data_IF_018101033221
#
_entry.id   IF_018101033221
#
_cell.length_a   1.000
_cell.length_b   1.000
_cell.length_c   1.000
_cell.angle_alpha   90.00
_cell.angle_beta   90.00
_cell.angle_gamma   90.00
#
_symmetry.space_group_name_H-M   'P 1'
#
loop_
_entity.id
_entity.type
_entity.pdbx_description
1 polymer ?
#
# COMPACT_ATOMS: atom_id res chain seq x y z
N UNK A 1 11.10 3.87 48.08
CA UNK A 1 11.97 3.51 46.79
C UNK A 1 11.29 2.31 46.00
N UNK A 2 10.03 2.34 45.38
CA UNK A 2 9.30 1.75 44.67
C UNK A 2 9.82 0.93 43.31
N UNK A 3 9.54 0.09 43.36
CA UNK A 3 9.65 -0.93 42.36
C UNK A 3 9.61 -0.27 40.55
N UNK A 4 10.18 -1.22 39.82
CA UNK A 4 9.91 -0.57 38.30
C UNK A 4 8.16 -0.84 38.10
N UNK A 5 7.85 -2.21 38.52
CA UNK A 5 6.52 -2.26 38.66
C UNK A 5 5.29 -1.66 39.12
N UNK A 6 6.07 -1.25 40.84
CA UNK A 6 5.25 -0.20 41.27
C UNK A 6 4.83 0.95 40.77
N UNK A 7 5.96 1.49 40.04
CA UNK A 7 6.06 2.99 38.94
C UNK A 7 4.91 2.17 38.00
N UNK A 8 4.79 1.28 37.36
CA UNK A 8 4.17 1.21 36.50
C UNK A 8 2.76 1.10 36.41
N UNK A 9 2.51 0.76 37.43
CA UNK A 9 0.92 -0.02 38.00
C UNK A 9 0.51 1.70 38.65
N UNK A 10 1.36 2.60 39.05
CA UNK A 10 1.08 4.20 39.41
C UNK A 10 0.97 4.79 38.31
N UNK A 11 1.51 4.96 37.23
CA UNK A 11 1.22 5.29 36.33
C UNK A 11 0.03 5.04 35.15
N UNK A 12 -0.26 3.75 35.16
CA UNK A 12 -1.45 3.14 35.04
C UNK A 12 -2.80 4.02 35.81
N UNK A 13 -2.92 3.77 36.89
CA UNK A 13 -3.83 4.39 37.88
C UNK A 13 -3.83 6.05 37.31
N UNK A 14 -2.59 6.78 37.24
CA UNK A 14 -3.05 8.07 36.83
C UNK A 14 -3.20 8.61 35.87
N UNK A 15 -3.35 7.23 34.76
CA UNK A 15 -3.46 7.65 33.31
C UNK A 15 -5.21 7.08 33.46
N UNK A 16 -5.59 6.28 34.19
CA UNK A 16 -7.08 6.29 34.02
C UNK A 16 -7.99 7.27 34.92
N UNK A 17 -7.27 7.65 35.98
CA UNK A 17 -8.00 9.06 36.62
C UNK A 17 -7.73 10.34 35.73
N UNK A 18 -6.26 10.56 34.49
CA UNK A 18 -6.67 11.57 33.60
C UNK A 18 -7.53 11.52 32.29
N UNK A 19 -8.27 10.05 32.30
CA UNK A 19 -9.56 9.85 31.47
C UNK A 19 -10.26 10.55 31.73
N UNK A 20 -11.00 10.30 33.06
CA UNK A 20 -12.23 11.11 33.76
C UNK A 20 -11.91 12.24 34.54
N UNK A 21 -10.65 12.59 34.58
CA UNK A 21 -10.76 14.22 35.14
C UNK A 21 -11.63 15.40 34.41
N UNK A 22 -11.74 15.50 32.89
CA UNK A 22 -13.01 16.11 32.17
C UNK A 22 -14.32 15.52 32.91
N UNK A 23 -14.68 14.68 33.70
CA UNK A 23 -16.18 14.48 33.61
C UNK A 23 -16.30 14.52 35.11
N UNK A 24 -15.47 14.47 35.77
CA UNK A 24 -15.27 14.51 37.84
C UNK A 24 -14.63 16.09 37.98
N UNK A 25 -14.18 16.68 37.25
CA UNK A 25 -13.34 17.69 37.71
C UNK A 25 -12.01 17.66 38.79
N UNK A 26 -11.72 16.40 38.37
CA UNK A 26 -10.39 16.36 39.32
C UNK A 26 -8.89 16.54 38.32
N UNK A 27 -8.13 17.39 39.05
CA UNK A 27 -7.49 17.89 38.99
C UNK A 27 -6.17 16.39 39.46
N UNK A 28 -5.97 16.20 37.88
CA UNK A 28 -4.32 14.96 37.98
C UNK A 28 -2.93 15.79 37.77
N UNK A 29 -2.34 15.40 39.18
CA UNK A 29 -0.95 15.59 38.89
C UNK A 29 0.05 14.09 38.41
N UNK A 30 1.19 14.54 38.13
CA UNK A 30 2.14 13.37 37.97
C UNK A 30 3.17 13.44 39.21
N UNK A 31 3.74 12.75 40.10
CA UNK A 31 4.66 12.60 41.19
C UNK A 31 5.83 12.74 40.46
N UNK A 32 6.33 13.78 41.45
CA UNK A 32 7.93 14.12 40.31
C UNK A 32 9.02 12.66 40.22
N UNK A 33 8.86 11.80 41.13
CA UNK A 33 9.46 10.66 41.16
C UNK A 33 9.26 9.46 39.77
N UNK A 34 8.04 9.87 39.38
CA UNK A 34 7.39 9.18 38.16
C UNK A 34 7.63 9.97 36.51
N UNK A 35 8.35 11.02 36.62
CA UNK A 35 8.89 11.97 35.57
C UNK A 35 9.86 11.09 35.31
N UNK A 36 9.89 10.61 33.85
CA UNK A 36 10.79 10.21 33.13
C UNK A 36 11.84 11.40 32.82
N UNK A 37 13.06 11.50 32.92
CA UNK A 37 14.18 12.35 32.68
C UNK A 37 15.00 12.10 30.86
N UNK A 38 14.91 11.12 30.54
CA UNK A 38 15.03 10.52 29.32
C UNK A 38 14.22 9.64 28.65
N UNK A 39 14.05 9.66 27.34
CA UNK A 39 13.01 9.00 26.80
C UNK A 39 13.66 8.42 25.31
N UNK A 40 12.96 7.07 25.02
CA UNK A 40 14.00 5.86 23.68
C UNK A 40 13.90 7.07 23.22
N UNK A 41 14.94 6.88 21.78
CA UNK A 41 15.62 7.60 21.07
C UNK A 41 14.35 7.72 20.03
N UNK A 42 13.85 6.43 19.65
CA UNK A 42 12.32 6.26 18.42
C UNK A 42 11.20 7.81 18.83
N UNK A 43 10.87 8.03 19.93
CA UNK A 43 10.16 9.20 20.81
C UNK A 43 10.71 10.67 20.25
N UNK A 44 11.93 10.77 19.48
CA UNK A 44 12.17 12.33 19.34
C UNK A 44 12.29 12.90 19.85
N UNK A 45 12.65 12.99 20.81
CA UNK A 45 12.31 14.26 22.12
C UNK A 45 13.72 14.69 22.13
N UNK A 46 14.39 15.00 21.28
CA UNK A 46 15.88 15.55 21.39
C UNK A 46 16.92 14.47 21.68
N UNK A 47 18.20 14.96 20.96
CA UNK A 47 19.44 14.07 22.13
C UNK A 47 19.81 14.21 23.16
N UNK A 48 19.63 15.67 23.84
CA UNK A 48 20.06 15.75 25.41
C UNK A 48 19.05 14.88 26.14
N UNK A 49 17.48 14.52 25.51
CA UNK A 49 16.41 13.57 26.35
C UNK A 49 16.78 12.39 26.31
N UNK A 50 17.54 12.02 25.06
CA UNK A 50 17.34 10.59 24.83
C UNK A 50 18.22 9.23 24.99
N UNK A 51 17.84 8.08 25.29
CA UNK A 51 18.50 7.27 25.44
C UNK A 51 18.82 6.28 24.48
N UNK A 52 19.60 5.39 23.46
CA UNK A 52 19.38 4.58 22.81
C UNK A 52 18.91 3.05 23.43
N UNK A 53 17.47 2.94 22.71
CA UNK A 53 16.66 1.93 23.08
C UNK A 53 16.78 0.50 22.54
N UNK A 54 17.19 -0.44 23.84
CA UNK A 54 17.75 -2.07 22.91
C UNK A 54 15.95 -2.89 22.60
N UNK A 55 14.82 -2.45 22.94
CA UNK A 55 13.61 -2.49 22.39
C UNK A 55 13.41 -3.23 21.47
N UNK A 56 12.18 -4.25 21.05
CA UNK A 56 11.93 -4.27 19.47
C UNK A 56 11.49 -3.20 18.61
N UNK A 57 10.79 -1.91 19.93
CA UNK A 57 10.57 -0.80 18.66
C UNK A 57 11.46 0.30 18.72
N UNK A 58 12.88 0.14 19.42
CA UNK A 58 13.86 0.70 18.94
C UNK A 58 14.68 -0.16 17.56
N UNK A 59 15.02 -1.19 17.63
CA UNK A 59 15.57 -2.25 16.53
C UNK A 59 14.45 -1.96 15.60
N UNK A 60 13.38 -1.89 15.51
CA UNK A 60 12.54 -1.57 14.33
C UNK A 60 12.92 -0.26 13.98
N UNK A 61 12.83 0.73 15.09
CA UNK A 61 13.11 2.26 14.60
C UNK A 61 14.28 2.34 13.58
N UNK A 62 15.55 1.99 14.32
CA UNK A 62 17.24 1.80 14.18
C UNK A 62 17.12 1.35 12.72
N UNK A 63 16.44 0.08 12.45
CA UNK A 63 16.48 -0.61 11.02
C UNK A 63 16.13 0.46 9.93
N UNK A 64 14.90 0.55 10.28
CA UNK A 64 13.77 1.91 9.25
C UNK A 64 15.00 3.04 9.18
N UNK A 65 15.31 3.59 9.98
CA UNK A 65 16.37 5.04 10.09
C UNK A 65 17.62 4.57 9.55
N UNK A 66 18.00 3.19 9.43
CA UNK A 66 19.15 2.87 8.41
C UNK A 66 19.08 2.75 7.37
N UNK A 67 17.90 2.86 6.46
CA UNK A 67 17.71 3.05 5.02
C UNK A 67 17.72 4.38 4.73
N UNK A 68 18.48 4.57 3.90
CA UNK A 68 19.10 6.20 4.02
C UNK A 68 17.99 7.31 2.87
N UNK A 69 17.73 8.16 3.55
CA UNK A 69 16.41 8.99 2.83
C UNK A 69 16.94 9.34 1.15
N UNK A 70 16.44 8.32 0.65
CA UNK A 70 17.25 8.46 -0.24
C UNK A 70 15.90 8.15 -1.17
N UNK A 71 15.16 9.41 -1.75
CA UNK A 71 14.86 9.75 -3.29
C UNK A 71 15.21 8.90 -4.39
N UNK A 72 16.27 8.46 -4.01
CA UNK A 72 17.43 7.21 -5.37
C UNK A 72 17.34 6.05 -4.98
N UNK A 73 16.31 5.27 -5.65
CA UNK A 73 16.24 4.55 -6.95
C UNK A 73 14.88 4.18 -6.90
N UNK A 74 13.93 4.97 -8.01
CA UNK A 74 13.10 3.71 -9.08
C UNK A 74 13.98 2.66 -8.76
N UNK A 75 13.23 1.58 -8.28
CA UNK A 75 13.56 0.05 -8.48
C UNK A 75 13.10 -0.21 -9.72
N UNK A 76 14.26 0.10 -10.95
CA UNK A 76 13.79 -0.30 -12.43
C UNK A 76 12.73 -1.43 -12.13
N UNK A 77 11.41 -1.12 -12.27
CA UNK A 77 10.64 -1.85 -12.22
C UNK A 77 10.40 -2.47 -13.88
N UNK A 78 11.21 -3.38 -13.93
CA UNK A 78 11.15 -4.52 -14.84
C UNK A 78 10.18 -4.97 -15.30
N UNK A 79 9.41 -5.19 -16.46
CA UNK A 79 8.32 -5.76 -16.43
C UNK A 79 8.08 -7.16 -16.38
N UNK A 80 7.41 -7.26 -15.90
CA UNK A 80 7.09 -8.83 -15.63
C UNK A 80 7.21 -9.70 -17.19
N UNK A 81 7.85 -10.58 -17.34
CA UNK A 81 7.57 -11.47 -18.79
C UNK A 81 5.98 -11.67 -19.46
N UNK A 82 5.32 -12.57 -18.10
CA UNK A 82 3.70 -12.23 -18.23
C UNK A 82 3.00 -11.18 -19.01
N UNK A 83 3.50 -10.05 -18.63
CA UNK A 83 3.07 -8.69 -19.93
C UNK A 83 4.01 -8.31 -21.10
N UNK A 84 5.05 -9.10 -21.14
CA UNK A 84 5.47 -8.90 -22.80
C UNK A 84 4.77 -8.96 -23.91
N UNK A 85 3.27 -8.86 -23.69
CA UNK A 85 2.59 -9.13 -25.18
C UNK A 85 2.40 -7.85 -25.93
N UNK A 86 2.12 -8.00 -27.22
CA UNK A 86 1.74 -7.27 -28.01
C UNK A 86 0.20 -6.93 -27.78
N UNK A 87 0.40 -5.35 -27.60
CA UNK A 87 -0.76 -4.58 -27.40
C UNK A 87 -1.32 -4.26 -28.90
N UNK A 88 -3.02 -4.44 -28.80
CA UNK A 88 -3.44 -3.72 -29.85
C UNK A 88 -3.86 -2.43 -29.51
N UNK A 89 -3.45 -1.28 -30.69
CA UNK A 89 -3.51 0.02 -30.73
C UNK A 89 -4.40 0.53 -30.27
N UNK A 90 -5.63 -0.11 -30.63
CA UNK A 90 -6.84 0.02 -30.47
C UNK A 90 -7.21 0.14 -28.85
N UNK A 91 -6.50 -1.04 -28.34
CA UNK A 91 -6.48 -0.87 -26.46
C UNK A 91 -5.94 0.03 -25.88
N UNK A 92 -5.12 0.55 -26.67
CA UNK A 92 -4.01 1.13 -25.82
C UNK A 92 -5.01 2.50 -25.77
N UNK A 93 -5.42 3.06 -27.55
CA UNK A 93 -6.19 4.46 -27.29
C UNK A 93 -6.93 4.38 -26.12
N UNK A 94 -8.06 3.43 -26.11
CA UNK A 94 -9.33 3.54 -25.32
C UNK A 94 -8.82 3.46 -23.30
N UNK A 95 -7.81 3.02 -23.76
CA UNK A 95 -7.23 3.17 -22.04
C UNK A 95 -6.52 4.69 -21.57
N UNK A 96 -5.87 5.20 -22.53
CA UNK A 96 -5.15 6.15 -22.42
C UNK A 96 -6.26 7.33 -22.18
N UNK A 97 -7.30 6.98 -22.97
CA UNK A 97 -8.32 8.37 -23.00
C UNK A 97 -8.87 8.36 -21.75
N UNK A 98 -9.50 6.79 -21.43
CA UNK A 98 -9.94 6.53 -19.67
C UNK A 98 -8.91 6.73 -18.58
N UNK A 99 -7.93 6.99 -18.93
CA UNK A 99 -6.89 7.66 -18.04
C UNK A 99 -6.84 9.35 -17.52
N UNK A 100 -6.80 9.69 -18.81
CA UNK A 100 -7.16 11.07 -19.20
C UNK A 100 -8.13 11.52 -18.23
N UNK A 101 -9.65 10.78 -18.48
CA UNK A 101 -10.56 11.32 -17.96
C UNK A 101 -10.54 11.10 -16.27
N UNK A 102 -10.20 9.85 -16.01
CA UNK A 102 -9.58 9.85 -14.57
C UNK A 102 -9.12 10.99 -13.73
N UNK A 103 -7.80 11.02 -14.73
CA UNK A 103 -6.96 11.94 -13.86
C UNK A 103 -8.14 13.34 -13.62
N UNK A 104 -8.54 14.04 -14.70
CA UNK A 104 -9.90 14.93 -14.63
C UNK A 104 -10.80 14.80 -13.50
N UNK A 105 -11.58 14.11 -13.37
CA UNK A 105 -12.34 13.68 -12.23
C UNK A 105 -12.04 13.54 -10.55
N UNK A 106 -10.63 12.86 -10.76
CA UNK A 106 -9.87 12.86 -9.83
C UNK A 106 -9.22 14.27 -9.22
N UNK A 107 -8.66 14.57 -10.41
CA UNK A 107 -8.01 16.11 -9.65
C UNK A 107 -9.19 17.39 -9.04
N UNK A 108 -10.48 16.86 -9.59
CA UNK A 108 -12.14 17.76 -9.57
C UNK A 108 -12.27 16.87 -7.88
N UNK A 109 -12.42 16.09 -7.64
CA UNK A 109 -12.54 15.38 -6.34
C UNK A 109 -11.80 15.63 -5.13
N UNK A 110 -10.17 15.98 -5.95
CA UNK A 110 -9.42 16.06 -4.44
C UNK A 110 -9.51 18.09 -4.49
N UNK A 111 -9.97 18.65 -5.61
CA UNK A 111 -9.84 20.02 -5.03
C UNK A 111 -11.20 20.68 -4.87
N UNK A 112 -12.21 19.58 -4.24
CA UNK A 112 -13.30 19.89 -3.49
C UNK A 112 -14.04 20.63 -2.37
N UNK A 113 -12.57 20.90 -1.50
CA UNK A 113 -12.35 21.69 -0.22
C UNK A 113 -12.85 21.01 0.60
N UNK A 114 -13.64 20.22 1.07
CA UNK A 114 -14.69 19.55 1.91
C UNK A 114 -13.98 18.23 2.69
N UNK A 115 -14.74 18.49 3.97
CA UNK A 115 -14.00 16.86 4.63
C UNK A 115 -14.76 15.68 4.12
N UNK A 116 -15.30 15.47 3.24
CA UNK A 116 -15.98 14.59 2.32
C UNK A 116 -14.67 14.16 0.88
N UNK A 117 -13.66 14.75 1.31
CA UNK A 117 -12.50 14.16 -0.28
C UNK A 117 -12.46 13.02 -0.18
N UNK A 118 -12.54 12.49 0.44
CA UNK A 118 -11.78 10.75 0.51
C UNK A 118 -13.14 10.05 -0.11
N UNK A 119 -14.40 10.48 0.70
CA UNK A 119 -15.65 9.84 -0.22
C UNK A 119 -15.93 10.61 -1.45
N UNK A 120 -15.63 11.28 -2.22
CA UNK A 120 -15.74 11.55 -3.62
C UNK A 120 -14.72 11.50 -4.20
N UNK A 121 -13.30 11.08 -3.40
CA UNK A 121 -12.59 10.31 -4.18
C UNK A 121 -12.78 8.58 -4.52
N UNK A 122 -13.53 7.87 -3.79
CA UNK A 122 -13.95 6.72 -3.48
C UNK A 122 -15.00 6.80 -4.71
N UNK A 123 -15.60 7.66 -4.79
CA UNK A 123 -16.83 7.40 -5.61
C UNK A 123 -16.05 7.43 -7.32
N UNK A 124 -14.93 8.54 -7.93
CA UNK A 124 -14.04 8.07 -8.76
C UNK A 124 -13.75 6.88 -8.81
N UNK A 125 -13.13 6.72 -7.89
CA UNK A 125 -12.49 4.92 -7.85
C UNK A 125 -13.48 3.74 -8.21
N UNK A 126 -14.78 3.68 -8.14
CA UNK A 126 -15.57 2.95 -7.74
C UNK A 126 -16.38 3.32 -9.46
N UNK A 127 -16.47 4.37 -10.03
CA UNK A 127 -16.52 4.69 -11.24
C UNK A 127 -16.05 4.00 -11.87
N UNK A 128 -14.75 4.28 -11.80
CA UNK A 128 -14.14 3.48 -13.13
C UNK A 128 -13.74 1.66 -12.86
N UNK A 129 -13.67 1.38 -11.82
CA UNK A 129 -14.13 0.11 -11.17
C UNK A 129 -14.98 -0.61 -12.63
N UNK A 130 -16.23 0.19 -12.42
CA UNK A 130 -17.58 -0.80 -12.89
C UNK A 130 -17.35 -0.31 -14.40
N UNK A 131 -16.74 0.62 -14.70
CA UNK A 131 -16.44 0.63 -16.55
C UNK A 131 -15.68 -0.57 -16.31
N UNK A 132 -14.75 -0.39 -16.01
CA UNK A 132 -13.44 -1.64 -16.43
C UNK A 132 -14.54 -3.07 -16.29
N UNK A 133 -15.39 -3.04 -15.76
CA UNK A 133 -15.90 -4.53 -15.14
C UNK A 133 -16.97 -4.51 -16.50
N UNK A 134 -17.80 -3.21 -16.95
CA UNK A 134 -18.54 -3.23 -18.63
C UNK A 134 -18.11 -3.25 -19.57
N UNK A 135 -16.86 -2.79 -19.58
CA UNK A 135 -15.88 -3.05 -20.72
C UNK A 135 -15.45 -4.41 -21.07
N UNK A 136 -15.33 -5.05 -19.90
CA UNK A 136 -15.02 -6.66 -19.07
C UNK A 136 -16.05 -7.63 -20.03
N UNK A 137 -17.39 -6.99 -20.09
CA UNK A 137 -18.37 -7.64 -20.25
C UNK A 137 -19.01 -7.76 -21.60
N UNK A 138 -18.23 -6.38 -22.30
CA UNK A 138 -18.50 -5.83 -23.22
C UNK A 138 -17.81 -6.67 -24.39
N UNK A 139 -16.20 -7.33 -23.91
CA UNK A 139 -15.22 -7.76 -24.50
C UNK A 139 -15.91 -9.52 -24.97
N UNK A 140 -16.15 -9.66 -26.12
CA UNK A 140 -16.68 -11.23 -26.44
C UNK A 140 -16.13 -12.86 -25.44
N UNK A 141 -14.78 -12.04 -25.95
CA UNK A 141 -13.40 -13.31 -25.70
C UNK A 141 -13.00 -13.43 -24.56
N UNK A 142 -12.39 -14.17 -23.38
CA UNK A 142 -11.72 -13.90 -22.05
C UNK A 142 -9.98 -13.08 -22.39
N UNK A 143 -9.86 -13.48 -24.09
CA UNK A 143 -8.46 -12.69 -25.10
C UNK A 143 -8.39 -11.49 -24.87
N UNK A 144 -9.55 -10.99 -25.41
CA UNK A 144 -9.69 -9.35 -25.25
C UNK A 144 -9.52 -8.66 -24.21
N UNK A 145 -10.16 -9.16 -22.84
CA UNK A 145 -9.91 -8.96 -21.39
C UNK A 145 -8.38 -8.67 -20.87
N UNK A 146 -8.21 -9.99 -21.03
CA UNK A 146 -6.39 -9.94 -20.74
C UNK A 146 -5.53 -9.16 -21.53
N UNK A 147 -5.84 -8.73 -22.81
CA UNK A 147 -5.29 -8.08 -23.54
C UNK A 147 -5.15 -6.83 -23.18
N UNK A 148 -6.29 -6.23 -23.11
CA UNK A 148 -7.05 -4.94 -22.47
C UNK A 148 -6.27 -4.95 -21.01
N UNK A 149 -6.40 -5.58 -20.21
CA UNK A 149 -5.60 -5.64 -19.00
C UNK A 149 -4.29 -5.12 -19.44
N UNK A 150 -3.78 -6.25 -20.22
CA UNK A 150 -2.20 -5.71 -20.35
C UNK A 150 -1.82 -4.41 -20.47
N UNK A 151 -2.63 -4.12 -21.37
CA UNK A 151 -2.39 -2.65 -21.99
C UNK A 151 -2.31 -1.38 -20.80
N UNK A 152 -3.14 -1.42 -19.64
CA UNK A 152 -2.85 -0.80 -18.75
C UNK A 152 -1.81 -1.05 -17.77
N UNK A 153 -1.56 -2.20 -17.60
CA UNK A 153 -0.29 -1.89 -16.35
C UNK A 153 1.42 -1.99 -17.05
N UNK A 154 0.95 -2.57 -18.60
CA UNK A 154 2.25 -1.83 -19.36
C UNK A 154 2.52 -0.54 -19.82
N UNK A 155 1.06 0.53 -20.08
CA UNK A 155 1.50 1.88 -20.14
C UNK A 155 2.09 2.31 -18.72
N UNK A 156 1.42 1.95 -18.16
CA UNK A 156 1.87 2.29 -16.28
C UNK A 156 3.26 1.93 -16.17
N UNK A 157 3.81 1.47 -16.59
CA UNK A 157 5.15 0.83 -16.37
C UNK A 157 5.83 1.81 -17.52
N UNK A 158 5.34 1.96 -18.70
CA UNK A 158 6.27 2.49 -19.26
C UNK A 158 6.41 4.50 -18.94
N UNK A 159 5.13 5.34 -18.22
CA UNK A 159 5.41 6.31 -17.99
C UNK A 159 5.84 6.48 -15.95
N UNK A 160 7.16 6.16 -15.57
CA UNK A 160 6.90 6.56 -14.22
C UNK A 160 6.28 5.66 -12.92
N UNK A 161 7.26 5.28 -12.27
CA UNK A 161 6.21 5.18 -11.09
C UNK A 161 5.25 5.55 -10.39
N UNK A 162 4.73 7.30 -10.16
CA UNK A 162 4.02 7.47 -9.59
C UNK A 162 2.79 7.34 -10.86
N UNK A 163 2.53 6.62 -11.68
CA UNK A 163 1.56 6.60 -12.97
C UNK A 163 0.81 5.65 -12.47
N UNK A 164 1.30 4.19 -12.02
CA UNK A 164 0.58 3.29 -12.06
C UNK A 164 -0.63 3.13 -11.23
N UNK A 165 -0.78 4.36 -10.19
CA UNK A 165 -1.62 4.08 -9.95
C UNK A 165 -3.55 4.37 -10.29
N UNK A 166 -3.52 4.26 -11.18
CA UNK A 166 -4.61 4.01 -12.08
C UNK A 166 -4.81 2.78 -12.67
N UNK A 167 -3.97 1.87 -13.46
CA UNK A 167 -4.19 0.70 -13.98
C UNK A 167 -4.40 -0.23 -12.44
N UNK A 168 -3.37 0.35 -11.26
CA UNK A 168 -3.52 -0.58 -9.85
C UNK A 168 -5.07 -0.96 -9.55
N UNK A 169 -5.78 0.26 -8.92
CA UNK A 169 -6.65 0.81 -8.58
C UNK A 169 -7.61 0.06 -9.15
N UNK A 170 -8.00 0.57 -10.81
CA UNK A 170 -9.13 -0.47 -11.73
C UNK A 170 -8.75 -1.61 -12.04
N UNK A 171 -7.45 -1.97 -12.49
CA UNK A 171 -7.17 -3.25 -13.01
C UNK A 171 -6.42 -4.35 -12.03
N UNK A 172 -6.22 -4.01 -11.23
CA UNK A 172 -4.89 -4.70 -10.02
C UNK A 172 -5.50 -6.21 -9.89
N UNK A 173 -6.80 -6.53 -9.80
CA UNK A 173 -7.25 -7.93 -9.47
C UNK A 173 -7.16 -9.18 -11.21
N UNK A 174 -7.48 -8.26 -12.27
CA UNK A 174 -6.96 -8.56 -13.93
C UNK A 174 -5.66 -8.97 -13.35
N UNK A 175 -4.58 -7.92 -13.34
CA UNK A 175 -3.20 -8.27 -12.97
C UNK A 175 -2.75 -9.63 -12.55
N UNK A 176 -3.43 -9.49 -11.07
CA UNK A 176 -2.70 -10.51 -10.26
C UNK A 176 -3.05 -11.94 -10.89
N UNK A 177 -4.83 -12.01 -11.25
CA UNK A 177 -5.18 -13.20 -12.31
C UNK A 177 -4.16 -13.67 -13.37
N UNK A 178 -3.60 -12.49 -14.33
CA UNK A 178 -2.98 -12.61 -15.04
C UNK A 178 -2.00 -13.45 -14.49
N UNK A 179 -0.79 -13.00 -13.58
CA UNK A 179 0.52 -13.27 -12.73
C UNK A 179 -0.02 -14.62 -12.08
N UNK A 180 -1.08 -15.07 -11.53
CA UNK A 180 -1.18 -16.14 -11.28
C UNK A 180 -1.71 -17.34 -12.24
N UNK A 181 -2.10 -16.85 -13.47
CA UNK A 181 -2.41 -17.80 -14.50
C UNK A 181 -0.89 -18.36 -15.15
N UNK A 182 0.33 -17.25 -15.45
CA UNK A 182 1.45 -17.63 -15.95
C UNK A 182 2.34 -18.25 -14.79
N UNK A 183 1.94 -18.10 -14.07
CA UNK A 183 2.71 -19.02 -12.97
C UNK A 183 2.18 -20.15 -12.53
N UNK A 184 1.23 -20.58 -12.86
CA UNK A 184 0.37 -22.01 -13.14
C UNK A 184 0.29 -22.54 -14.21
N UNK A 185 1.05 -22.19 -15.28
CA UNK A 185 1.51 -22.23 -16.67
C UNK A 185 2.76 -23.02 -16.52
N UNK A 186 3.81 -21.79 -15.73
CA UNK A 186 5.13 -22.22 -15.45
C UNK A 186 5.12 -23.47 -14.77
N UNK A 187 4.50 -23.67 -14.19
CA UNK A 187 4.85 -24.40 -12.96
C UNK A 187 3.90 -25.98 -13.65
N UNK A 188 3.21 -26.00 -14.38
CA UNK A 188 2.55 -27.41 -15.38
C UNK A 188 3.90 -27.77 -16.67
N UNK A 189 4.39 -26.48 -17.20
CA UNK A 189 5.33 -26.76 -17.93
C UNK A 189 6.64 -27.22 -17.48
N UNK A 190 6.85 -27.31 -16.15
CA UNK A 190 7.92 -27.35 -14.92
C UNK A 190 7.93 -29.19 -14.74
N UNK A 191 6.06 -29.59 -14.59
CA UNK A 191 5.92 -30.55 -14.11
C UNK A 191 5.39 -31.89 -15.74
N UNK A 192 5.79 -31.21 -16.80
CA UNK A 192 6.03 -32.06 -18.09
C UNK A 192 7.12 -31.63 -18.97
N UNK A 193 8.33 -32.68 -18.24
CA UNK A 193 9.54 -32.59 -19.15
C UNK A 193 9.38 -32.63 -20.46
N UNK A 194 10.04 -32.23 -21.38
CA UNK A 194 10.28 -32.35 -23.06
C UNK A 194 10.17 -33.41 -23.46
N UNK A 195 10.23 -35.13 -22.82
CA UNK A 195 9.53 -35.84 -22.84
C UNK A 195 8.21 -36.44 -22.77
N UNK A 196 7.46 -35.48 -22.41
CA UNK A 196 5.66 -36.27 -22.14
C UNK A 196 5.46 -36.77 -20.84
N UNK A 197 6.39 -36.97 -20.06
CA UNK A 197 6.12 -37.90 -18.92
C UNK A 197 5.88 -37.09 -17.78
N UNK A 198 4.86 -37.36 -17.02
CA UNK A 198 4.19 -37.08 -15.86
C UNK A 198 4.89 -36.99 -14.78
N UNK A 199 5.33 -36.21 -13.72
CA UNK A 199 6.16 -36.06 -12.50
C UNK A 199 4.90 -35.56 -11.31
N UNK A 200 5.16 -37.05 -10.84
CA UNK A 200 3.65 -36.95 -9.64
C UNK A 200 4.21 -36.62 -8.53
N UNK A 201 4.37 -35.18 -8.28
CA UNK A 201 5.23 -34.78 -6.85
C UNK A 201 3.90 -34.92 -5.87
N UNK A 202 4.83 -35.73 -5.09
CA UNK A 202 4.07 -36.12 -3.47
C UNK A 202 4.50 -34.63 -2.77
#
# INVERSE_FOLDING_TARGET
MHSLKGNMLHLIEIYYDTLDAPKSGKKVSIPHDLKANKFPHYMEKGNAFSYHSTSILGQIYDHVDSYPDEDSCVTEISKLLCFEVEIPHTCMALWSGRNEEYKKDMTRAMNSGCELTISSCNEVIKKYKELSVAERLSLTNEVDFLQCSCSMALWSLNEVIGKCGFAWKVAGSALCRIHAMDHKEKALQFAINPAGNIVDVL
#
